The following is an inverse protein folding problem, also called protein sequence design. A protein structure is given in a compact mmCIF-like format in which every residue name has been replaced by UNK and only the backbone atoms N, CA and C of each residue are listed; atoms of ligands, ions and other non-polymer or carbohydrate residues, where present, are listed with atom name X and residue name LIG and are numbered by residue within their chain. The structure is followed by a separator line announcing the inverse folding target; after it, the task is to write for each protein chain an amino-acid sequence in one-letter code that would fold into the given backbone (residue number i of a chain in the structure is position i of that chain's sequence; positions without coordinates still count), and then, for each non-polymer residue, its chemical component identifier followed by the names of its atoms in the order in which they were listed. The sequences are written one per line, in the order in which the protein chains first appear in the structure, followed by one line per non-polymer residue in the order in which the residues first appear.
data_IF_657215850416
#
_entry.id   IF_657215850416
#
_cell.length_a   1.000
_cell.length_b   1.000
_cell.length_c   1.000
_cell.angle_alpha   90.00
_cell.angle_beta   90.00
_cell.angle_gamma   90.00
#
_symmetry.space_group_name_H-M   'P 1'
#
loop_
_entity.id
_entity.type
_entity.pdbx_description
1 polymer ?
#
# COMPACT_ATOMS: atom_id res chain seq x y z
N UNK A 1 7.96 -42.47 49.71
CA UNK A 1 8.21 -41.50 48.94
C UNK A 1 7.79 -40.67 49.86
N UNK A 2 8.54 -39.35 50.30
CA UNK A 2 7.81 -38.23 51.41
C UNK A 2 6.62 -37.59 50.94
N UNK A 3 5.53 -36.91 51.84
CA UNK A 3 4.63 -36.53 50.46
C UNK A 3 4.49 -35.38 50.29
N UNK A 4 5.53 -34.37 50.81
CA UNK A 4 6.23 -33.55 50.53
C UNK A 4 6.92 -32.96 49.11
N UNK A 5 7.58 -34.18 49.06
CA UNK A 5 8.30 -34.56 47.68
C UNK A 5 6.79 -34.43 46.13
N UNK A 6 5.90 -35.52 46.40
CA UNK A 6 4.96 -35.60 45.50
C UNK A 6 3.85 -34.22 45.71
N UNK A 7 3.92 -33.43 46.68
CA UNK A 7 3.04 -32.38 46.31
C UNK A 7 4.11 -31.20 45.44
N UNK A 8 5.49 -30.94 45.51
CA UNK A 8 6.21 -30.33 44.93
C UNK A 8 6.42 -30.48 43.63
N UNK A 9 6.49 -31.67 43.45
CA UNK A 9 6.37 -32.28 42.12
C UNK A 9 5.44 -31.95 41.35
N UNK A 10 3.70 -31.87 41.58
CA UNK A 10 2.63 -31.78 41.42
C UNK A 10 2.79 -30.44 40.98
N UNK A 11 2.82 -29.47 42.01
CA UNK A 11 3.03 -27.88 41.75
C UNK A 11 3.62 -27.25 40.78
N UNK A 12 5.12 -28.11 40.67
CA UNK A 12 6.02 -27.47 39.23
C UNK A 12 5.13 -27.96 38.17
N UNK A 13 4.70 -29.58 38.01
CA UNK A 13 3.78 -29.59 36.92
C UNK A 13 2.85 -29.24 36.39
N UNK A 14 1.93 -28.37 37.30
CA UNK A 14 1.01 -27.84 37.12
C UNK A 14 1.51 -26.20 36.60
N UNK A 15 2.74 -25.90 37.17
CA UNK A 15 3.50 -24.39 36.60
C UNK A 15 4.00 -24.65 35.85
N UNK A 16 4.16 -25.99 34.84
CA UNK A 16 4.64 -25.97 33.09
C UNK A 16 3.55 -25.99 32.20
N UNK A 17 2.47 -26.87 33.01
CA UNK A 17 1.38 -27.14 31.79
C UNK A 17 0.79 -25.48 31.44
N UNK A 18 1.10 -24.13 32.43
CA UNK A 18 0.15 -23.17 31.90
C UNK A 18 1.02 -22.34 31.05
N UNK A 19 2.15 -22.85 30.77
CA UNK A 19 3.44 -22.32 29.96
C UNK A 19 2.80 -22.73 28.64
N UNK A 20 2.20 -23.79 28.14
CA UNK A 20 1.65 -24.06 26.94
C UNK A 20 0.62 -23.52 26.10
N UNK A 21 -0.06 -22.51 27.00
CA UNK A 21 -1.33 -22.20 26.35
C UNK A 21 -1.24 -21.09 25.38
N UNK A 22 -1.60 -20.60 24.37
CA UNK A 22 -1.50 -19.81 23.70
C UNK A 22 -0.48 -19.15 22.15
N UNK A 23 -0.01 -19.79 21.50
CA UNK A 23 -0.22 -19.20 20.05
C UNK A 23 -1.62 -18.77 19.79
N UNK A 24 -2.53 -18.30 20.01
CA UNK A 24 -3.30 -17.71 19.19
C UNK A 24 -3.25 -17.44 17.32
N UNK A 25 -3.97 -18.36 16.85
CA UNK A 25 -4.61 -18.56 15.47
C UNK A 25 -4.33 -18.16 15.23
N UNK A 26 -3.53 -17.06 14.37
CA UNK A 26 -3.54 -15.39 14.24
C UNK A 26 -4.02 -15.79 12.34
N UNK A 27 -5.03 -15.49 12.38
CA UNK A 27 -5.77 -14.95 11.24
C UNK A 27 -5.47 -13.93 9.92
N UNK A 28 -4.05 -14.67 9.93
CA UNK A 28 -3.15 -13.66 8.91
C UNK A 28 -4.65 -13.76 7.18
N UNK A 29 -5.51 -14.54 7.26
CA UNK A 29 -6.22 -14.54 5.98
C UNK A 29 -6.39 -13.15 5.73
N UNK A 30 -6.70 -12.66 4.79
CA UNK A 30 -6.70 -11.49 4.30
C UNK A 30 -5.85 -10.14 5.06
N UNK A 31 -4.48 -10.28 5.95
CA UNK A 31 -3.52 -8.99 6.15
C UNK A 31 -3.13 -8.52 5.36
N UNK A 32 -2.44 -7.47 5.19
CA UNK A 32 -1.68 -6.66 4.05
C UNK A 32 -0.50 -6.15 5.02
N UNK A 33 -0.63 -5.89 6.16
CA UNK A 33 0.29 -5.17 7.24
C UNK A 33 1.13 -6.35 7.90
N UNK A 34 2.52 -6.54 7.59
CA UNK A 34 3.28 -7.58 8.07
C UNK A 34 4.12 -6.86 9.25
N UNK A 35 4.40 -7.68 10.23
CA UNK A 35 5.82 -7.21 11.00
C UNK A 35 7.24 -7.83 10.62
N UNK A 36 8.23 -6.83 10.88
CA UNK A 36 9.62 -7.89 10.86
C UNK A 36 10.27 -7.80 12.01
N UNK A 37 10.55 -8.58 12.01
CA UNK A 37 11.57 -9.11 13.31
C UNK A 37 12.64 -10.00 12.87
N UNK A 38 13.99 -9.68 13.61
CA UNK A 38 14.89 -10.23 13.19
C UNK A 38 15.66 -10.57 14.36
N UNK A 39 16.98 -11.20 14.81
CA UNK A 39 17.81 -11.21 16.23
C UNK A 39 18.62 -10.21 15.87
N UNK A 40 18.80 -9.41 14.87
CA UNK A 40 19.95 -8.63 14.52
C UNK A 40 19.63 -7.02 14.29
N UNK A 41 17.73 -7.06 14.73
CA UNK A 41 17.36 -5.80 14.57
C UNK A 41 16.86 -5.67 16.08
N UNK A 42 17.42 -3.87 16.45
CA UNK A 42 17.32 -3.61 17.47
C UNK A 42 15.25 -3.10 17.71
N UNK A 43 14.78 -2.73 16.31
CA UNK A 43 13.33 -2.34 16.55
C UNK A 43 12.82 -3.55 15.31
N UNK A 44 11.13 -3.89 15.40
CA UNK A 44 10.38 -4.09 14.33
C UNK A 44 10.45 -3.03 13.63
N UNK A 45 10.49 -3.81 12.07
CA UNK A 45 9.80 -2.69 10.67
C UNK A 45 8.42 -3.20 10.36
N UNK A 46 7.76 -2.95 10.03
CA UNK A 46 6.51 -3.03 9.30
C UNK A 46 6.64 -2.93 7.82
N UNK A 47 5.64 -3.81 7.52
CA UNK A 47 5.35 -3.79 5.34
C UNK A 47 4.02 -3.09 5.70
N UNK A 48 3.56 -2.33 5.01
CA UNK A 48 2.38 -2.18 4.72
C UNK A 48 2.12 -2.57 3.09
N UNK A 49 1.29 -3.47 2.80
CA UNK A 49 1.20 -3.64 1.26
C UNK A 49 0.52 -2.76 0.49
N UNK A 50 0.84 -2.52 -1.10
CA UNK A 50 0.59 -1.78 -1.77
C UNK A 50 -0.76 -1.77 -2.48
N UNK A 51 -1.20 -0.65 -1.96
CA UNK A 51 -2.91 0.04 -1.81
C UNK A 51 -2.60 1.37 -2.51
N UNK A 52 -2.84 1.86 -3.79
CA UNK A 52 -2.26 3.71 -4.39
C UNK A 52 -3.98 3.91 -3.66
N UNK A 53 -4.91 3.14 -4.43
CA UNK A 53 -6.07 3.90 -4.19
C UNK A 53 -7.59 2.98 -3.87
N UNK A 54 -8.18 3.75 -3.02
CA UNK A 54 -9.30 3.01 -2.07
C UNK A 54 -11.20 4.26 -2.53
N UNK A 55 -11.59 3.42 -2.84
CA UNK A 55 -13.38 4.19 -2.86
C UNK A 55 -13.23 4.49 -1.53
N UNK A 56 -13.93 6.17 -2.17
CA UNK A 56 -14.02 6.89 -0.23
C UNK A 56 -14.97 6.20 0.51
N UNK A 57 -15.88 5.18 0.26
CA UNK A 57 -17.08 4.76 0.71
C UNK A 57 -16.39 3.59 2.50
N UNK A 58 -15.25 3.13 1.46
CA UNK A 58 -14.82 1.69 1.92
C UNK A 58 -13.02 2.52 2.93
N UNK A 59 -13.07 3.88 2.28
CA UNK A 59 -11.89 4.39 2.91
C UNK A 59 -11.83 4.39 4.57
N UNK A 60 -11.11 3.74 5.12
CA UNK A 60 -10.80 3.65 6.35
C UNK A 60 -9.58 2.88 6.64
N UNK A 61 -8.57 3.98 7.60
CA UNK A 61 -7.20 3.00 7.57
C UNK A 61 -7.25 1.93 9.08
N UNK A 62 -7.02 1.06 8.94
CA UNK A 62 -7.27 0.47 10.50
C UNK A 62 -6.27 1.27 11.56
N UNK A 63 -6.70 0.14 12.60
CA UNK A 63 -6.37 0.90 13.93
C UNK A 63 -4.87 0.85 14.17
N UNK A 64 -4.70 -0.51 13.80
CA UNK A 64 -3.49 -1.61 13.81
C UNK A 64 -2.28 -0.73 12.66
N UNK A 65 -2.73 -0.19 11.76
CA UNK A 65 -1.92 0.81 10.93
C UNK A 65 -1.13 1.71 11.21
N UNK A 66 -2.42 2.39 12.00
CA UNK A 66 -2.13 3.53 12.73
C UNK A 66 -1.47 3.74 13.98
N UNK A 67 -1.48 2.31 14.55
CA UNK A 67 -0.72 1.98 15.92
C UNK A 67 1.04 1.70 15.37
N UNK A 68 1.03 0.99 14.38
CA UNK A 68 2.51 0.85 13.95
C UNK A 68 3.52 1.81 13.24
N UNK A 69 2.51 3.32 12.47
CA UNK A 69 3.01 4.08 12.27
C UNK A 69 3.27 5.14 13.59
N UNK A 70 2.71 4.81 14.71
CA UNK A 70 3.28 5.61 15.97
C UNK A 70 4.56 5.42 16.55
N UNK A 71 4.55 3.97 16.43
CA UNK A 71 5.90 3.37 16.89
C UNK A 71 7.29 3.11 16.22
N UNK A 72 7.20 3.33 14.51
CA UNK A 72 8.32 3.35 13.96
C UNK A 72 9.02 4.67 13.82
N UNK A 73 10.01 4.80 13.55
CA UNK A 73 10.80 6.06 13.89
C UNK A 73 10.24 7.32 12.23
N UNK A 74 10.12 5.93 11.29
CA UNK A 74 9.68 7.20 9.95
C UNK A 74 8.78 6.13 8.93
N UNK A 75 8.02 6.41 8.34
CA UNK A 75 7.26 6.26 7.09
C UNK A 75 8.38 6.08 6.18
N UNK A 76 8.19 5.03 4.93
CA UNK A 76 8.92 5.05 3.89
C UNK A 76 8.29 4.61 2.59
N UNK A 77 8.19 5.14 1.75
CA UNK A 77 7.34 5.18 1.11
C UNK A 77 7.93 5.08 -0.81
N UNK A 78 7.40 4.32 -1.76
CA UNK A 78 7.99 3.90 -3.05
C UNK A 78 8.70 5.54 -3.41
N UNK A 79 7.81 6.77 -3.39
CA UNK A 79 8.01 7.91 -4.07
C UNK A 79 8.00 9.10 -2.45
N UNK A 80 8.75 9.40 -2.32
CA UNK A 80 9.14 10.90 -1.31
C UNK A 80 8.38 11.75 -1.60
N UNK A 81 6.97 11.78 -1.23
CA UNK A 81 6.18 12.70 -1.53
C UNK A 81 5.91 14.35 -0.96
N UNK A 82 7.02 14.05 0.13
CA UNK A 82 7.57 15.66 0.75
C UNK A 82 8.66 16.24 0.07
N UNK A 83 9.27 15.69 -1.22
CA UNK A 83 10.62 16.06 -2.03
C UNK A 83 9.88 16.33 -2.90
N UNK A 84 10.04 18.26 -3.85
CA UNK A 84 9.83 18.52 -4.96
C UNK A 84 10.49 17.55 -5.98
N UNK A 85 11.52 17.24 -5.77
CA UNK A 85 12.37 16.66 -6.88
C UNK A 85 12.41 15.32 -7.35
N UNK A 86 11.62 14.86 -6.43
CA UNK A 86 11.36 12.95 -6.49
C UNK A 86 9.77 13.12 -7.29
N UNK A 87 8.54 14.61 -6.92
CA UNK A 87 7.56 15.21 -7.34
C UNK A 87 7.82 14.99 -9.25
N UNK A 88 8.90 15.82 -9.17
CA UNK A 88 9.18 16.43 -10.76
C UNK A 88 9.56 15.43 -11.36
N UNK A 89 10.80 14.26 -11.00
CA UNK A 89 11.34 12.98 -11.24
C UNK A 89 9.81 12.39 -11.90
N UNK A 90 8.86 11.92 -10.96
CA UNK A 90 7.99 11.09 -11.44
C UNK A 90 6.70 11.77 -12.37
N UNK A 91 6.51 13.16 -12.78
CA UNK A 91 5.92 14.13 -13.41
C UNK A 91 6.60 14.26 -15.16
N UNK A 92 7.98 13.85 -14.79
CA UNK A 92 8.67 13.96 -16.09
C UNK A 92 8.84 12.16 -16.65
N UNK A 93 8.56 11.39 -15.82
CA UNK A 93 8.20 9.63 -16.43
C UNK A 93 7.16 9.84 -16.63
N UNK A 94 6.13 10.78 -16.40
CA UNK A 94 4.60 9.98 -17.10
C UNK A 94 4.43 11.01 -18.03
N UNK A 95 5.74 11.92 -18.32
CA UNK A 95 4.95 12.66 -19.52
C UNK A 95 5.61 11.54 -20.89
N UNK A 96 4.58 11.44 -21.87
CA UNK A 96 5.03 10.65 -22.75
C UNK A 96 5.44 11.56 -24.26
N UNK A 97 6.34 10.97 -25.19
CA UNK A 97 7.06 11.79 -26.11
C UNK A 97 6.78 11.71 -27.53
N UNK A 98 5.70 10.65 -27.57
CA UNK A 98 4.91 10.12 -29.07
C UNK A 98 3.46 10.42 -28.67
N UNK A 99 2.78 10.44 -29.86
CA UNK A 99 1.28 10.48 -29.87
C UNK A 99 0.81 9.10 -30.09
N UNK A 100 -0.43 9.12 -29.53
CA UNK A 100 -1.21 7.69 -29.90
C UNK A 100 -1.34 7.69 -30.95
N UNK A 101 -1.31 8.21 -31.62
CA UNK A 101 -1.89 8.37 -33.41
C UNK A 101 -0.58 8.10 -34.22
N UNK A 102 0.52 8.36 -33.50
CA UNK A 102 2.10 8.08 -34.28
C UNK A 102 2.28 6.67 -33.99
N UNK A 103 1.70 5.72 -33.19
CA UNK A 103 2.78 4.57 -32.68
C UNK A 103 1.55 3.07 -33.14
N UNK A 104 -0.23 3.39 -33.48
CA UNK A 104 -0.79 3.24 -34.00
C UNK A 104 -1.10 2.82 -35.53
N UNK A 105 -1.76 1.25 -36.19
CA UNK A 105 -2.19 1.71 -37.70
C UNK A 105 -3.32 2.04 -37.14
N UNK A 106 -4.18 2.84 -38.47
CA UNK A 106 -5.03 3.61 -38.16
C UNK A 106 -6.36 2.46 -38.38
N UNK A 107 -6.24 1.57 -38.60
CA UNK A 107 -7.49 0.17 -37.72
C UNK A 107 -7.34 0.35 -36.39
N UNK A 108 -6.22 0.40 -35.76
CA UNK A 108 -6.26 0.10 -34.38
C UNK A 108 -6.23 1.48 -34.07
N UNK A 109 -6.11 2.53 -34.22
CA UNK A 109 -6.80 3.60 -33.82
C UNK A 109 -7.94 4.12 -34.11
N UNK A 110 -8.91 3.48 -34.81
CA UNK A 110 -10.24 3.34 -34.67
C UNK A 110 -11.34 2.64 -33.59
N UNK A 111 -10.28 1.12 -33.86
CA UNK A 111 -10.46 0.39 -32.81
C UNK A 111 -10.38 0.84 -31.42
N UNK A 112 -9.72 1.47 -30.83
CA UNK A 112 -9.18 2.15 -29.63
C UNK A 112 -10.19 3.17 -29.32
N UNK A 113 -10.42 4.17 -30.50
CA UNK A 113 -11.20 5.13 -30.42
C UNK A 113 -12.67 5.00 -30.04
N UNK A 114 -13.16 3.59 -30.34
CA UNK A 114 -14.50 3.05 -30.56
C UNK A 114 -14.49 2.71 -28.86
N UNK A 115 -13.58 2.09 -28.19
CA UNK A 115 -13.65 1.91 -26.95
C UNK A 115 -13.13 2.99 -26.09
N UNK A 116 -12.54 3.94 -26.21
CA UNK A 116 -12.33 5.08 -25.11
C UNK A 116 -13.68 6.07 -25.45
N UNK A 117 -14.33 5.78 -26.85
CA UNK A 117 -15.29 6.50 -26.39
C UNK A 117 -16.57 6.82 -25.66
N UNK A 118 -16.82 5.09 -26.13
CA UNK A 118 -17.71 4.13 -24.88
C UNK A 118 -17.71 4.69 -23.64
N UNK A 119 -15.62 4.43 -22.99
CA UNK A 119 -15.77 4.23 -21.60
C UNK A 119 -15.64 5.88 -21.02
N UNK A 120 -14.77 6.70 -22.12
CA UNK A 120 -14.55 8.30 -21.80
C UNK A 120 -15.69 8.77 -21.95
N UNK A 121 -16.56 8.73 -22.77
CA UNK A 121 -17.20 9.50 -23.23
C UNK A 121 -16.66 10.71 -24.43
N UNK A 122 -15.53 10.59 -24.73
CA UNK A 122 -14.55 11.34 -25.82
C UNK A 122 -13.92 10.50 -26.95
N UNK A 123 -13.68 11.01 -27.77
CA UNK A 123 -12.64 10.57 -28.67
C UNK A 123 -11.52 10.27 -28.51
N UNK A 124 -10.81 9.69 -28.38
CA UNK A 124 -9.27 9.40 -28.16
C UNK A 124 -8.37 10.44 -29.17
N UNK A 125 -8.71 11.05 -29.95
CA UNK A 125 -7.57 11.93 -30.32
C UNK A 125 -7.69 12.60 -29.48
N UNK A 126 -8.43 13.13 -28.43
CA UNK A 126 -8.28 14.39 -27.46
C UNK A 126 -7.19 13.44 -26.34
N UNK A 127 -6.56 12.76 -26.55
CA UNK A 127 -5.85 11.87 -25.41
C UNK A 127 -4.81 11.80 -26.44
N UNK A 128 -4.55 12.03 -27.35
CA UNK A 128 -3.39 11.54 -28.32
C UNK A 128 -2.64 12.24 -27.22
N UNK A 129 -1.81 13.28 -26.87
CA UNK A 129 -0.82 13.63 -25.95
C UNK A 129 -0.56 12.44 -24.91
N UNK A 130 -1.28 12.02 -24.21
CA UNK A 130 -1.19 11.59 -23.09
C UNK A 130 -0.25 10.01 -23.72
N UNK A 131 -0.59 9.87 -24.35
CA UNK A 131 0.08 8.65 -24.82
C UNK A 131 -0.75 6.73 -24.18
N UNK A 132 -0.40 5.47 -24.78
CA UNK A 132 -1.21 4.68 -24.21
C UNK A 132 -0.79 4.12 -22.91
N UNK A 133 0.26 4.42 -21.85
CA UNK A 133 -0.03 4.15 -20.96
C UNK A 133 -0.78 5.01 -19.23
N UNK A 134 -0.67 6.02 -20.10
CA UNK A 134 -1.69 7.06 -19.02
C UNK A 134 -3.08 6.92 -19.23
N UNK A 135 -3.62 7.14 -20.43
CA UNK A 135 -4.68 6.61 -21.49
C UNK A 135 -5.35 5.44 -20.57
N UNK A 136 -4.75 4.00 -20.40
CA UNK A 136 -5.07 2.95 -19.83
C UNK A 136 -5.23 3.15 -18.39
N UNK A 137 -4.26 3.87 -17.77
CA UNK A 137 -4.83 4.45 -16.50
C UNK A 137 -6.23 4.81 -16.37
N UNK A 138 -6.27 6.41 -16.77
CA UNK A 138 -7.54 6.91 -17.22
C UNK A 138 -8.99 6.33 -17.11
N UNK A 139 -8.40 5.48 -18.57
CA UNK A 139 -10.02 4.28 -18.57
C UNK A 139 -10.15 3.15 -17.37
N UNK A 140 -8.91 2.30 -17.25
CA UNK A 140 -9.30 1.89 -15.89
C UNK A 140 -9.95 2.52 -14.49
N UNK A 141 -9.53 3.93 -14.29
CA UNK A 141 -9.90 4.77 -13.07
C UNK A 141 -11.72 4.74 -13.61
N UNK A 142 -11.73 5.24 -14.87
CA UNK A 142 -13.43 5.48 -15.09
C UNK A 142 -14.26 3.93 -15.47
N UNK A 143 -13.41 3.08 -15.32
CA UNK A 143 -14.35 1.63 -15.36
C UNK A 143 -14.93 1.27 -14.03
N UNK A 144 -13.99 1.65 -12.61
CA UNK A 144 -14.32 1.19 -11.58
C UNK A 144 -15.80 2.08 -11.00
N UNK A 145 -16.35 1.46 -10.65
CA UNK A 145 -17.67 1.91 -9.85
C UNK A 145 -17.53 3.30 -8.38
N UNK A 146 -16.33 3.93 -8.59
CA UNK A 146 -16.37 4.40 -7.80
C UNK A 146 -16.28 6.16 -8.17
N UNK A 147 -17.06 6.94 -7.05
CA UNK A 147 -17.87 7.84 -7.31
C UNK A 147 -16.47 8.98 -6.93
N UNK A 148 -15.83 8.62 -6.08
CA UNK A 148 -14.85 9.63 -5.46
C UNK A 148 -13.37 8.45 -4.78
N UNK A 149 -12.50 8.95 -5.46
CA UNK A 149 -11.13 8.04 -5.09
C UNK A 149 -10.18 8.87 -4.22
N UNK A 150 -9.64 7.84 -3.22
CA UNK A 150 -9.05 8.46 -2.41
C UNK A 150 -7.54 7.84 -2.18
N UNK A 151 -6.30 8.30 -2.36
CA UNK A 151 -5.27 8.05 -2.08
C UNK A 151 -4.61 7.41 -0.69
N UNK A 152 -4.14 6.43 -0.56
CA UNK A 152 -3.95 5.78 0.70
C UNK A 152 -2.52 6.62 1.42
N UNK A 153 -1.55 6.68 0.25
CA UNK A 153 -0.16 7.09 0.28
C UNK A 153 -0.11 8.51 0.67
N UNK A 154 -1.12 9.27 0.34
CA UNK A 154 -1.40 10.81 0.79
C UNK A 154 -1.93 11.12 1.97
N UNK A 155 -2.67 9.59 2.54
CA UNK A 155 -3.17 9.81 3.94
C UNK A 155 -2.29 9.44 4.65
N UNK A 156 -1.41 8.45 4.01
CA UNK A 156 -0.68 8.14 5.48
C UNK A 156 0.87 9.11 5.64
N UNK A 157 1.01 9.84 4.92
CA UNK A 157 2.24 10.80 4.84
C UNK A 157 1.52 11.70 5.54
N UNK A 158 -0.07 12.23 5.16
CA UNK A 158 -0.59 13.35 6.64
C UNK A 158 -0.23 12.59 7.85
N UNK A 159 -0.85 11.71 7.89
CA UNK A 159 -0.67 10.42 9.39
C UNK A 159 0.52 11.14 9.52
N UNK A 160 1.92 10.58 9.11
CA UNK A 160 2.97 10.35 9.43
C UNK A 160 3.48 12.21 9.33
N UNK A 161 3.17 13.13 8.70
CA UNK A 161 3.11 14.71 9.81
C UNK A 161 3.35 14.84 10.79
N UNK A 162 1.49 14.45 10.99
CA UNK A 162 0.66 14.64 12.07
C UNK A 162 1.36 14.15 13.03
N UNK A 163 2.38 13.15 13.20
CA UNK A 163 3.02 12.12 14.71
C UNK A 163 4.46 12.34 14.06
N UNK A 164 4.88 13.54 13.59
CA UNK A 164 6.41 13.79 13.26
C UNK A 164 7.00 12.74 12.86
N UNK A 165 6.85 12.08 12.12
CA UNK A 165 7.65 10.95 11.51
C UNK A 165 8.51 11.57 10.04
N UNK A 166 9.70 11.39 9.69
CA UNK A 166 10.07 11.85 8.01
C UNK A 166 9.14 10.73 7.39
N UNK A 167 9.52 11.45 6.06
CA UNK A 167 8.65 11.06 4.88
C UNK A 167 9.72 10.44 4.23
N UNK A 168 10.49 8.87 3.59
CA UNK A 168 11.66 8.90 2.93
C UNK A 168 11.31 8.22 2.42
N UNK A 169 12.16 8.24 1.15
CA UNK A 169 12.15 7.01 -0.21
C UNK A 169 12.60 6.08 -0.16
N UNK A 170 12.01 4.99 -0.50
CA UNK A 170 12.96 3.63 -0.42
C UNK A 170 14.55 3.51 -1.27
N UNK A 171 15.50 3.12 -0.83
CA UNK A 171 16.27 2.87 -1.40
C UNK A 171 17.43 3.82 -1.31
N UNK A 172 17.07 5.15 -0.21
CA UNK A 172 18.18 5.87 0.15
C UNK A 172 18.85 5.90 1.04
N UNK A 173 19.07 4.86 1.63
CA UNK A 173 19.59 4.37 2.83
C UNK A 173 21.44 4.27 2.45
#
# INVERSE_FOLDING_TARGET
MKPSKLITAIAVYLLLINSLQAQEEIKLENSVLWKIEHADLHEPSYILGTLHLMCEKDFEIPKKVTQALQIVDALVLEVNLSNPEEIKIMQESMNNTRKISEELSKEQFDELDTLVTKIMGASLINFDTYGLSILNVLMLQKMLPWSQIKSVDNKMMSLAIKNNKPDLQFGES
#
